data_IF_352259260983
#
_entry.id   IF_352259260983
#
_cell.length_a   1.000
_cell.length_b   1.000
_cell.length_c   1.000
_cell.angle_alpha   90.00
_cell.angle_beta   90.00
_cell.angle_gamma   90.00
#
_symmetry.space_group_name_H-M   'P 1'
#
loop_
_entity.id
_entity.type
_entity.pdbx_description
1 polymer ?
#
# COMPACT_ATOMS: atom_id res chain seq x y z
N UNK A 1 16.08 -0.47 -17.34
CA UNK A 1 14.64 -0.18 -17.91
C UNK A 1 14.60 0.94 -18.49
N UNK A 2 14.36 1.68 -17.42
CA UNK A 2 14.31 3.65 -18.30
C UNK A 2 15.56 3.77 -19.63
N UNK A 3 16.63 3.72 -18.62
CA UNK A 3 17.64 3.93 -19.77
C UNK A 3 18.22 2.70 -20.94
N UNK A 4 17.86 1.77 -20.87
CA UNK A 4 18.11 0.55 -21.80
C UNK A 4 16.37 1.17 -23.21
N UNK A 5 15.87 1.42 -22.91
CA UNK A 5 14.37 1.77 -23.43
C UNK A 5 15.13 3.10 -24.22
N UNK A 6 15.38 3.87 -23.61
CA UNK A 6 15.62 5.53 -23.99
C UNK A 6 16.75 5.29 -25.33
N UNK A 7 17.82 4.60 -25.16
CA UNK A 7 18.99 4.05 -25.38
C UNK A 7 18.50 3.35 -27.37
N UNK A 8 17.48 2.45 -26.97
CA UNK A 8 17.08 1.93 -28.72
C UNK A 8 16.12 2.08 -29.06
N UNK A 9 15.21 3.05 -28.60
CA UNK A 9 13.73 3.89 -29.28
C UNK A 9 14.07 5.42 -29.65
N UNK A 10 13.21 5.85 -30.68
CA UNK A 10 13.25 7.26 -31.00
C UNK A 10 12.87 8.12 -29.66
N UNK A 11 11.65 7.15 -28.87
CA UNK A 11 10.87 7.67 -28.23
C UNK A 11 11.66 7.97 -26.79
N UNK A 12 11.45 8.51 -25.89
CA UNK A 12 11.79 8.93 -24.67
C UNK A 12 10.64 8.53 -23.72
N UNK A 13 10.81 7.85 -22.63
CA UNK A 13 10.01 7.54 -20.95
C UNK A 13 10.78 8.12 -19.78
N UNK A 14 10.49 9.25 -19.26
CA UNK A 14 10.68 9.32 -17.55
C UNK A 14 10.44 8.57 -16.63
N UNK A 15 11.08 8.64 -16.00
CA UNK A 15 11.61 7.81 -14.47
C UNK A 15 10.48 7.67 -13.85
N UNK A 16 9.58 9.09 -13.88
CA UNK A 16 8.28 9.05 -13.34
C UNK A 16 7.11 8.03 -14.19
N UNK A 17 7.28 8.21 -15.63
CA UNK A 17 6.16 7.32 -16.14
C UNK A 17 6.52 5.70 -16.14
N UNK A 18 7.98 5.50 -15.69
CA UNK A 18 8.22 4.24 -15.76
C UNK A 18 7.51 3.65 -14.29
N UNK A 19 7.97 4.42 -13.41
CA UNK A 19 7.27 3.88 -11.76
C UNK A 19 5.39 4.25 -11.66
N UNK A 20 4.72 4.76 -12.47
CA UNK A 20 4.13 4.63 -12.79
C UNK A 20 3.30 3.29 -12.90
N UNK A 21 4.17 3.20 -14.29
CA UNK A 21 3.74 2.06 -15.53
C UNK A 21 3.99 0.43 -14.64
N UNK A 22 4.92 0.71 -13.86
CA UNK A 22 5.39 -0.40 -13.18
C UNK A 22 4.21 -0.56 -12.19
N UNK A 23 3.32 0.10 -11.01
CA UNK A 23 2.49 0.19 -10.63
C UNK A 23 1.03 -0.56 -11.25
N UNK A 24 1.11 0.17 -12.53
CA UNK A 24 -0.16 -0.32 -12.80
C UNK A 24 0.00 -1.71 -13.50
N UNK A 25 1.41 -2.07 -14.03
CA UNK A 25 1.35 -3.69 -14.46
C UNK A 25 1.44 -4.48 -13.38
N UNK A 26 2.08 -4.32 -12.30
CA UNK A 26 1.71 -4.46 -10.91
C UNK A 26 0.24 -4.96 -10.08
N UNK A 27 -0.38 -4.30 -10.66
CA UNK A 27 -1.85 -3.98 -10.21
C UNK A 27 -2.72 -5.29 -10.67
N UNK A 28 -2.41 -4.85 -12.80
CA UNK A 28 -3.07 -5.62 -13.35
C UNK A 28 -2.45 -7.36 -13.00
N UNK A 29 -0.89 -7.36 -13.13
CA UNK A 29 -0.76 -8.95 -12.99
C UNK A 29 -1.31 -9.41 -11.77
N UNK A 30 -1.31 -8.65 -10.32
CA UNK A 30 -1.79 -9.32 -8.97
C UNK A 30 -3.82 -9.47 -9.61
N UNK A 31 -4.30 -9.03 -10.01
CA UNK A 31 -5.49 -9.14 -10.67
C UNK A 31 -6.05 -10.75 -11.11
N UNK A 32 -4.82 -10.46 -12.27
CA UNK A 32 -4.60 -11.66 -12.88
C UNK A 32 -4.19 -13.15 -12.45
N UNK A 33 -3.74 -12.62 -11.17
CA UNK A 33 -3.16 -13.88 -10.13
C UNK A 33 -4.48 -14.31 -9.82
N UNK A 34 -5.55 -13.92 -9.25
CA UNK A 34 -6.87 -13.46 -8.32
C UNK A 34 -7.89 -14.18 -9.76
N UNK A 35 -7.29 -14.74 -11.13
CA UNK A 35 -8.64 -14.77 -11.79
C UNK A 35 -9.04 -14.02 -12.15
N UNK A 36 -8.73 -12.58 -11.69
CA UNK A 36 -9.41 -11.55 -13.12
C UNK A 36 -8.83 -10.52 -13.81
N UNK A 37 -9.12 -10.22 -15.25
CA UNK A 37 -8.51 -9.16 -16.14
C UNK A 37 -9.24 -7.68 -15.81
N UNK A 38 -8.20 -7.34 -15.40
CA UNK A 38 -8.45 -5.52 -15.53
C UNK A 38 -7.47 -4.71 -16.56
N UNK A 39 -7.62 -4.01 -16.78
CA UNK A 39 -6.76 -2.60 -17.30
C UNK A 39 -6.47 -1.62 -16.97
N UNK A 40 -5.81 -1.15 -16.05
CA UNK A 40 -5.82 -0.31 -15.03
C UNK A 40 -5.04 1.30 -16.09
N UNK A 41 -5.74 1.78 -16.06
CA UNK A 41 -5.78 3.49 -16.73
C UNK A 41 -3.84 3.59 -16.68
N UNK A 42 -3.40 4.59 -17.69
CA UNK A 42 -1.98 5.20 -17.62
C UNK A 42 -2.33 6.30 -18.80
N UNK A 43 -1.66 7.49 -18.00
CA UNK A 43 -1.62 8.57 -18.61
C UNK A 43 0.30 8.30 -18.77
N UNK A 44 0.26 8.69 -20.04
CA UNK A 44 2.07 9.02 -19.86
C UNK A 44 2.44 11.16 -19.86
N UNK A 45 3.25 11.21 -19.76
CA UNK A 45 3.37 12.71 -19.85
C UNK A 45 4.03 13.35 -18.59
N UNK A 46 4.70 12.65 -17.48
CA UNK A 46 5.46 13.06 -16.26
C UNK A 46 6.76 13.21 -17.20
N UNK A 47 7.14 14.47 -16.46
CA UNK A 47 8.69 14.35 -16.67
C UNK A 47 9.72 14.38 -15.16
N UNK A 48 11.06 13.98 -15.61
CA UNK A 48 11.91 13.67 -14.21
C UNK A 48 12.70 15.28 -14.15
N UNK A 49 12.71 15.57 -12.86
CA UNK A 49 13.42 16.58 -12.40
C UNK A 49 15.11 16.47 -12.53
N UNK A 50 16.00 17.32 -12.64
CA UNK A 50 17.54 16.95 -11.65
C UNK A 50 17.54 17.23 -10.29
N UNK A 51 18.47 16.76 -9.97
CA UNK A 51 19.01 17.26 -8.35
C UNK A 51 19.06 18.87 -8.09
N UNK A 52 19.90 19.56 -9.45
CA UNK A 52 19.34 21.11 -8.77
C UNK A 52 18.38 21.94 -9.13
N UNK A 53 17.31 20.89 -9.63
CA UNK A 53 15.74 21.58 -9.72
C UNK A 53 15.25 20.96 -8.49
N UNK A 54 15.76 20.48 -8.16
CA UNK A 54 14.79 19.86 -6.62
C UNK A 54 15.72 20.39 -5.40
N UNK A 55 14.45 21.44 -4.23
CA UNK A 55 14.70 21.72 -3.43
C UNK A 55 14.46 20.83 -2.08
N UNK A 56 15.79 19.31 -2.09
CA UNK A 56 15.61 18.12 -0.88
C UNK A 56 15.38 18.67 0.17
N UNK A 57 15.89 19.97 0.63
CA UNK A 57 15.89 20.58 2.19
C UNK A 57 14.48 21.05 2.13
N UNK A 58 13.19 21.65 1.22
CA UNK A 58 12.15 22.26 1.21
C UNK A 58 11.23 20.69 1.26
N UNK A 59 11.26 19.79 0.65
CA UNK A 59 10.77 18.24 0.58
C UNK A 59 10.54 17.75 2.15
N UNK A 60 11.82 17.72 2.82
CA UNK A 60 11.76 17.22 3.79
C UNK A 60 10.75 17.27 4.60
N UNK A 61 10.40 18.64 5.03
CA UNK A 61 9.13 18.48 5.58
C UNK A 61 7.91 18.04 5.07
N UNK A 62 7.60 17.68 3.61
CA UNK A 62 6.74 17.36 3.28
C UNK A 62 6.85 15.56 3.37
N UNK A 63 7.72 14.79 3.70
CA UNK A 63 7.53 13.67 4.19
C UNK A 63 6.32 12.84 4.93
N UNK A 64 5.65 12.01 5.07
CA UNK A 64 4.47 12.05 5.79
C UNK A 64 5.50 11.37 6.75
N UNK A 65 4.78 11.83 8.24
CA UNK A 65 4.95 11.50 9.44
C UNK A 65 4.46 9.98 9.94
N UNK A 66 3.21 9.76 9.37
CA UNK A 66 2.52 8.92 8.98
C UNK A 66 1.71 8.47 7.87
N UNK A 67 1.73 6.94 7.02
CA UNK A 67 1.35 6.99 6.10
C UNK A 67 0.10 5.37 5.90
N UNK A 68 -0.86 5.73 6.60
CA UNK A 68 -2.21 4.24 6.72
C UNK A 68 -2.01 3.51 4.66
N UNK A 69 -1.56 4.32 3.97
CA UNK A 69 -1.48 3.13 2.63
C UNK A 69 -0.29 2.28 3.02
N UNK A 70 0.82 2.72 2.92
CA UNK A 70 2.05 1.75 3.34
C UNK A 70 2.25 1.14 5.06
N UNK A 71 1.30 1.45 5.34
CA UNK A 71 1.48 0.64 7.05
C UNK A 71 2.42 1.65 7.81
N UNK A 72 2.87 3.25 7.59
CA UNK A 72 3.72 3.52 8.16
C UNK A 72 3.67 4.44 9.34
N UNK A 73 4.21 4.14 10.32
CA UNK A 73 3.69 5.38 11.35
C UNK A 73 4.61 5.96 12.26
N UNK A 74 5.19 7.26 12.69
CA UNK A 74 6.42 7.46 13.23
C UNK A 74 5.97 7.06 14.69
N UNK A 75 7.14 7.53 15.81
CA UNK A 75 6.74 8.08 16.87
C UNK A 75 6.55 9.40 17.34
N UNK A 76 5.42 9.61 18.09
CA UNK A 76 5.21 11.46 18.67
C UNK A 76 4.21 11.73 17.10
N UNK A 77 3.58 11.05 16.59
CA UNK A 77 2.45 11.51 15.44
C UNK A 77 1.19 11.65 16.33
N UNK A 78 0.70 12.48 16.47
CA UNK A 78 -0.60 13.17 17.12
C UNK A 78 -1.88 12.48 16.42
N UNK A 79 -2.27 12.28 15.35
CA UNK A 79 -3.13 11.38 14.93
C UNK A 79 -3.32 10.36 15.14
N UNK A 80 -4.26 9.33 15.32
CA UNK A 80 -4.65 8.17 15.11
C UNK A 80 -4.24 7.57 14.03
N UNK A 81 -3.93 6.67 13.78
CA UNK A 81 -4.02 5.61 12.29
C UNK A 81 -5.46 5.66 11.59
N UNK A 82 -6.46 5.42 12.23
CA UNK A 82 -7.36 6.23 11.70
C UNK A 82 -7.91 7.48 11.29
N UNK A 83 -7.70 8.72 12.41
CA UNK A 83 -7.43 9.77 11.46
C UNK A 83 -6.75 10.06 10.51
N UNK A 84 -5.35 9.22 10.51
CA UNK A 84 -4.05 9.34 9.47
C UNK A 84 -5.14 9.22 8.13
N UNK A 85 -5.89 8.17 8.17
CA UNK A 85 -6.60 7.40 7.14
C UNK A 85 -7.77 8.50 6.61
N UNK A 86 -8.51 8.76 7.25
CA UNK A 86 -9.33 9.69 6.90
C UNK A 86 -8.78 11.33 6.46
N UNK A 87 -7.66 11.62 6.62
CA UNK A 87 -6.92 12.82 6.00
C UNK A 87 -6.49 12.10 4.60
N UNK A 88 -6.08 11.27 4.21
CA UNK A 88 -5.54 10.69 3.31
C UNK A 88 -6.41 10.23 2.14
N UNK A 89 -7.92 10.31 2.57
CA UNK A 89 -9.37 9.79 1.66
C UNK A 89 -9.45 11.36 1.28
N UNK A 90 -9.46 12.13 1.79
CA UNK A 90 -9.66 13.83 1.99
C UNK A 90 -9.15 14.18 1.04
N UNK A 91 -7.81 14.05 0.76
CA UNK A 91 -6.58 14.58 -0.01
C UNK A 91 -6.77 13.77 -1.20
N UNK A 92 -7.70 12.18 -1.04
CA UNK A 92 -7.63 11.50 -2.14
C UNK A 92 -9.10 11.46 -3.36
N UNK A 93 -9.60 12.23 -2.80
CA UNK A 93 -11.29 12.10 -2.72
C UNK A 93 -11.97 11.04 -2.80
N UNK A 94 -11.59 10.01 -1.60
CA UNK A 94 -12.13 8.68 -1.87
C UNK A 94 -12.94 8.78 -0.34
N UNK A 95 -14.51 8.24 -1.06
CA UNK A 95 -15.46 7.76 0.11
C UNK A 95 -14.84 7.55 1.11
N UNK A 96 -15.61 6.49 1.81
CA UNK A 96 -14.77 5.70 2.94
C UNK A 96 -14.79 4.22 2.88
N UNK A 97 -15.65 3.55 1.50
CA UNK A 97 -15.97 2.17 1.22
C UNK A 97 -14.37 2.53 0.22
N UNK A 98 -14.30 3.05 -0.75
CA UNK A 98 -13.10 3.44 -1.78
C UNK A 98 -11.82 3.16 -1.19
N UNK A 99 -11.45 3.85 0.17
CA UNK A 99 -10.54 4.15 1.28
C UNK A 99 -10.51 2.17 1.81
N UNK A 100 -11.29 1.64 2.35
CA UNK A 100 -11.24 0.71 3.02
C UNK A 100 -11.17 -0.38 2.27
N UNK A 101 -11.82 -0.49 0.38
CA UNK A 101 -11.39 -1.26 -0.39
C UNK A 101 -10.30 -0.73 -0.91
N UNK A 102 -9.06 0.28 -1.19
CA UNK A 102 -8.16 0.36 -1.51
C UNK A 102 -6.75 -0.22 0.13
N UNK A 103 -7.25 0.26 0.98
CA UNK A 103 -6.30 -0.11 2.02
C UNK A 103 -6.66 -1.69 1.84
N UNK A 104 -7.72 -2.60 2.19
CA UNK A 104 -7.65 -3.85 2.04
C UNK A 104 -6.57 -4.57 0.61
N UNK A 105 -6.79 -4.22 -0.52
CA UNK A 105 -6.06 -4.20 -1.62
C UNK A 105 -4.71 -4.28 -1.54
N UNK A 106 -4.22 -2.79 -0.92
CA UNK A 106 -2.66 -2.97 -0.50
C UNK A 106 -2.21 -4.19 0.41
N UNK A 107 -2.98 -4.03 1.16
CA UNK A 107 -2.56 -5.35 2.63
C UNK A 107 -2.54 -6.30 1.74
N UNK A 108 -2.99 -7.18 0.64
CA UNK A 108 -2.91 -8.39 -0.28
C UNK A 108 -1.77 -7.93 -1.44
N UNK A 109 -1.74 -6.98 -1.67
CA UNK A 109 -0.43 -7.07 -2.09
C UNK A 109 0.60 -6.86 -1.28
N UNK A 110 0.78 -6.79 0.09
CA UNK A 110 2.30 -6.56 0.74
C UNK A 110 3.05 -5.63 0.24
N UNK A 111 1.84 -4.40 0.21
CA UNK A 111 2.68 -3.11 -0.05
C UNK A 111 2.69 -2.26 1.17
N UNK A 112 3.13 -2.78 1.74
CA UNK A 112 3.62 -1.96 3.18
C UNK A 112 5.12 -1.43 3.23
N UNK A 113 5.18 -0.46 4.05
CA UNK A 113 6.54 0.08 4.39
C UNK A 113 7.74 -1.14 5.14
N UNK A 114 8.85 -0.80 4.78
CA UNK A 114 10.15 -1.47 5.20
C UNK A 114 9.59 -2.88 5.57
N UNK A 115 8.71 -4.05 4.65
CA UNK A 115 8.55 -5.00 4.83
C UNK A 115 7.88 -5.33 6.10
N UNK A 116 7.17 -4.75 6.51
CA UNK A 116 6.32 -4.89 7.63
C UNK A 116 4.76 -5.79 7.23
N UNK A 117 5.12 -6.82 7.97
CA UNK A 117 3.69 -8.19 7.72
C UNK A 117 2.06 -6.94 8.14
N UNK A 118 2.03 -6.38 9.09
CA UNK A 118 0.94 -5.89 10.05
C UNK A 118 0.11 -5.48 8.90
N UNK A 119 -1.10 -6.15 8.97
CA UNK A 119 -2.27 -6.58 8.00
C UNK A 119 -2.57 -6.86 7.25
N UNK A 120 -1.33 -7.36 6.51
CA UNK A 120 -1.16 -8.47 5.56
C UNK A 120 -2.13 -10.06 5.64
N UNK A 121 -3.54 -9.95 5.63
CA UNK A 121 -4.18 -11.22 6.04
C UNK A 121 -4.88 -12.02 5.22
N UNK A 122 -3.07 -12.53 4.19
CA UNK A 122 -3.24 -13.44 3.66
C UNK A 122 -2.10 -14.48 3.63
N UNK A 123 -2.27 -15.63 2.66
CA UNK A 123 -1.41 -16.13 2.40
C UNK A 123 -0.78 -16.72 1.15
N UNK A 124 -1.57 -15.72 0.58
CA UNK A 124 -1.09 -15.41 -1.25
C UNK A 124 -0.30 -14.00 -1.27
N UNK A 125 0.62 -13.35 -0.79
CA UNK A 125 0.42 -11.65 -1.21
C UNK A 125 1.08 -11.71 -2.42
N UNK A 126 0.65 -10.84 -3.36
CA UNK A 126 0.60 -10.53 -4.30
C UNK A 126 -0.67 -10.63 -5.30
N UNK A 127 -1.39 -11.23 -4.60
CA UNK A 127 -2.86 -11.72 -5.43
C UNK A 127 -4.27 -11.36 -5.38
N UNK A 128 -4.63 -10.21 -6.07
CA UNK A 128 -5.23 -9.32 -5.16
C UNK A 128 -6.90 -10.04 -5.25
N UNK A 129 -7.01 -9.93 -4.43
CA UNK A 129 -7.92 -11.18 -3.18
C UNK A 129 -8.64 -10.37 -2.46
N UNK A 130 -10.21 -11.22 -1.59
CA UNK A 130 -10.78 -10.69 -0.82
C UNK A 130 -10.59 -11.10 0.69
N UNK A 131 -9.44 -11.46 0.45
CA UNK A 131 -8.58 -12.25 2.01
C UNK A 131 -8.11 -11.24 2.94
N UNK A 132 -8.05 -10.20 2.69
CA UNK A 132 -7.98 -9.13 3.86
C UNK A 132 -9.30 -8.95 4.64
N UNK A 133 -10.56 -9.24 4.26
CA UNK A 133 -11.54 -8.66 4.63
C UNK A 133 -12.68 -10.30 5.15
N UNK A 134 -12.18 -10.82 4.48
CA UNK A 134 -12.45 -12.47 5.23
C UNK A 134 -11.82 -12.67 6.19
N UNK A 135 -10.34 -12.33 6.10
CA UNK A 135 -9.51 -13.12 7.63
C UNK A 135 -9.86 -12.11 8.90
N UNK A 136 -9.93 -10.86 8.70
CA UNK A 136 -10.22 -10.05 9.30
C UNK A 136 -11.24 -10.22 9.96
N UNK A 137 -12.35 -10.24 9.71
CA UNK A 137 -13.96 -10.74 9.95
C UNK A 137 -14.49 -12.44 10.16
N UNK A 138 -13.20 -13.05 9.88
CA UNK A 138 -13.23 -14.25 10.33
C UNK A 138 -13.00 -14.80 12.34
N UNK A 139 -14.85 -15.15 11.97
CA UNK A 139 -15.37 -15.63 13.95
C UNK A 139 -14.25 -16.53 14.43
N UNK A 140 -13.74 -17.46 13.89
CA UNK A 140 -12.66 -18.29 14.31
C UNK A 140 -11.09 -17.59 14.69
N UNK A 141 -11.18 -16.16 14.79
CA UNK A 141 -10.39 -15.26 15.27
C UNK A 141 -10.77 -14.12 16.42
N UNK A 142 -10.21 -14.14 17.21
CA UNK A 142 -9.60 -13.16 18.38
C UNK A 142 -9.06 -12.68 18.23
N UNK A 143 -9.41 -10.92 18.45
CA UNK A 143 -8.32 -9.71 18.03
C UNK A 143 -7.76 -9.11 19.24
N UNK A 144 -6.84 -8.93 19.94
CA UNK A 144 -6.41 -8.59 21.08
C UNK A 144 -5.56 -7.57 20.99
N UNK A 145 -5.17 -6.60 21.95
CA UNK A 145 -4.08 -5.87 21.96
C UNK A 145 -2.47 -6.56 22.20
N UNK A 146 -1.72 -6.43 21.32
CA UNK A 146 -0.24 -6.78 21.49
C UNK A 146 0.12 -6.50 22.54
N UNK A 147 1.47 -6.72 23.12
CA UNK A 147 2.29 -6.61 24.12
C UNK A 147 2.96 -5.27 23.30
N UNK A 148 3.32 -5.61 22.71
CA UNK A 148 3.83 -3.77 21.39
C UNK A 148 2.84 -2.88 21.25
N UNK A 149 2.93 -1.29 21.69
CA UNK A 149 2.20 -0.50 21.54
C UNK A 149 1.58 0.01 20.14
N UNK A 150 0.57 -0.53 19.72
CA UNK A 150 -0.32 0.07 18.41
C UNK A 150 -0.69 -1.10 17.42
N UNK A 151 -0.55 -2.05 18.10
CA UNK A 151 -0.08 -3.37 17.21
C UNK A 151 -1.28 -4.52 17.66
N UNK A 152 -1.90 -5.21 17.32
CA UNK A 152 -3.24 -6.15 17.40
C UNK A 152 -2.70 -7.51 17.02
N UNK A 153 -2.99 -8.12 17.69
CA UNK A 153 -2.96 -9.60 17.48
C UNK A 153 -4.31 -10.23 17.25
N UNK A 154 -4.25 -11.11 16.51
CA UNK A 154 -5.22 -11.87 15.66
C UNK A 154 -5.05 -13.53 15.90
N UNK A 155 -6.07 -14.13 17.31
CA UNK A 155 -5.74 -15.42 17.39
C UNK A 155 -5.99 -16.43 17.01
N UNK A 156 -5.93 -17.53 17.00
CA UNK A 156 -6.98 -18.78 16.98
C UNK A 156 -7.99 -19.23 17.96
N UNK A 157 -9.72 -19.06 18.18
CA UNK A 157 -9.89 -19.29 19.02
C UNK A 157 -9.94 -20.65 20.39
N UNK A 158 -9.67 -21.26 19.09
CA UNK A 158 -9.25 -22.92 19.85
C UNK A 158 -8.27 -22.96 20.26
N UNK A 159 -7.15 -22.54 19.32
CA UNK A 159 -5.61 -22.67 19.99
C UNK A 159 -4.91 -22.08 20.66
N UNK A 160 -5.08 -20.86 20.47
CA UNK A 160 -4.71 -19.40 21.13
C UNK A 160 -3.22 -18.81 20.14
N UNK A 161 -3.03 -20.01 19.24
CA UNK A 161 -2.05 -19.44 18.01
C UNK A 161 -2.48 -17.98 17.58
N UNK A 162 -1.30 -17.53 17.67
CA UNK A 162 -1.44 -15.82 16.82
C UNK A 162 -1.31 -16.02 15.10
N UNK A 163 -2.28 -16.10 14.80
CA UNK A 163 -2.55 -16.39 13.19
C UNK A 163 -2.01 -14.66 12.24
N UNK A 164 -2.42 -13.67 12.98
CA UNK A 164 -2.13 -12.51 12.17
C UNK A 164 -1.90 -10.98 12.98
N UNK A 165 -1.41 -10.23 12.41
CA UNK A 165 -0.83 -8.98 13.45
C UNK A 165 -1.48 -7.79 12.66
N UNK A 166 -1.48 -6.74 13.23
CA UNK A 166 -2.23 -5.93 12.52
C UNK A 166 -1.80 -4.45 13.23
#
# INVERSE_FOLDING_TARGET
TQQAFNGQSARQVSLADVIVLGGTAAVEQAAKNAGVTVTVPFAAGRTDATAAQTDAQSFAFLEPAADGFRNYYRAGQKLSPAEALVDRANLLTLTVPEMTALVGGLRVLDANAGQVKHGVFTTKPGTLSNDFFVNLLDMSTEWSKSATEGLYDGKDRTTGAVKWTA
#
